data_IF_666421790727
#
_entry.id   IF_666421790727
#
_cell.length_a   1.000
_cell.length_b   1.000
_cell.length_c   1.000
_cell.angle_alpha   90.00
_cell.angle_beta   90.00
_cell.angle_gamma   90.00
#
_symmetry.space_group_name_H-M   'P 1'
#
loop_
_entity.id
_entity.type
_entity.pdbx_description
1 polymer ?
#
# COMPACT_ATOMS: atom_id res chain seq x y z
N UNK A 1 -1.67 -7.31 0.09
CA UNK A 1 -2.06 -6.51 0.90
C UNK A 1 -2.18 -6.52 2.70
N UNK A 2 -0.90 -5.50 2.45
CA UNK A 2 -0.45 -5.69 4.59
C UNK A 2 -1.26 -5.11 5.26
N UNK A 3 -2.10 -4.07 4.45
CA UNK A 3 -3.14 -3.29 4.51
C UNK A 3 -4.62 -3.86 5.27
N UNK A 4 -4.73 -4.40 4.96
CA UNK A 4 -5.85 -6.48 4.81
C UNK A 4 -5.37 -6.89 6.50
N UNK A 5 -4.05 -7.12 6.48
CA UNK A 5 -3.90 -7.72 7.73
C UNK A 5 -4.17 -6.98 9.18
N UNK A 6 -3.54 -5.53 8.48
CA UNK A 6 -3.64 -4.70 9.75
C UNK A 6 -5.08 -4.32 9.88
N UNK A 7 -6.15 -4.22 8.94
CA UNK A 7 -6.90 -4.21 9.33
C UNK A 7 -8.13 -5.64 10.45
N UNK A 8 -7.47 -6.67 10.02
CA UNK A 8 -8.42 -7.95 10.67
C UNK A 8 -7.78 -7.62 11.97
N UNK A 9 -6.58 -7.53 12.13
CA UNK A 9 -6.24 -7.08 13.73
C UNK A 9 -6.32 -6.53 14.20
N UNK A 10 -6.89 -5.03 13.74
CA UNK A 10 -7.63 -4.20 14.54
C UNK A 10 -9.00 -4.56 15.07
N UNK A 11 -9.50 -5.54 14.28
CA UNK A 11 -11.01 -6.14 14.64
C UNK A 11 -11.03 -6.84 15.79
N UNK A 12 -9.55 -7.48 15.54
CA UNK A 12 -9.90 -8.94 16.66
C UNK A 12 -9.35 -7.55 18.15
N UNK A 13 -8.41 -6.70 18.07
CA UNK A 13 -8.12 -5.81 19.13
C UNK A 13 -9.30 -5.08 19.49
N UNK A 14 -10.28 -4.75 18.93
CA UNK A 14 -11.33 -4.06 19.54
C UNK A 14 -12.44 -4.75 19.96
N UNK A 15 -12.25 -6.50 19.18
CA UNK A 15 -13.46 -7.20 20.01
C UNK A 15 -12.75 -7.87 21.54
N UNK A 16 -11.22 -7.79 21.60
CA UNK A 16 -11.16 -8.12 22.52
C UNK A 16 -10.86 -6.88 23.80
N UNK A 17 -11.83 -5.94 23.40
CA UNK A 17 -11.92 -4.62 24.37
C UNK A 17 -10.49 -3.64 24.49
N UNK A 18 -9.30 -4.26 23.66
CA UNK A 18 -7.90 -2.90 23.73
C UNK A 18 -8.34 -2.48 22.63
N UNK A 19 -9.29 -1.02 23.02
CA UNK A 19 -9.11 -0.04 22.41
C UNK A 19 -8.18 0.61 21.54
N UNK A 20 -6.83 0.87 22.60
CA UNK A 20 -5.40 1.48 21.87
C UNK A 20 -4.78 1.07 20.76
N UNK A 21 -4.58 -0.23 20.75
CA UNK A 21 -4.38 -1.37 20.25
C UNK A 21 -5.25 -1.28 18.87
N UNK A 22 -6.52 -1.42 18.87
CA UNK A 22 -7.14 -1.07 17.90
C UNK A 22 -7.04 -0.01 16.82
N UNK A 23 -6.75 1.55 17.79
CA UNK A 23 -6.08 2.53 17.01
C UNK A 23 -4.83 2.56 16.29
N UNK A 24 -3.65 2.07 17.09
CA UNK A 24 -2.36 1.73 16.51
C UNK A 24 -2.35 0.71 15.16
N UNK A 25 -3.38 -0.24 14.97
CA UNK A 25 -3.37 -0.93 14.01
C UNK A 25 -4.44 -0.20 12.89
N UNK A 26 -5.29 0.23 13.19
CA UNK A 26 -6.10 1.37 12.26
C UNK A 26 -5.09 2.31 11.48
N UNK A 27 -4.14 2.77 12.56
CA UNK A 27 -3.64 4.08 12.06
C UNK A 27 -2.08 3.36 10.66
N UNK A 28 -2.17 2.78 11.29
CA UNK A 28 -0.78 2.11 10.23
C UNK A 28 -1.25 1.48 8.77
N UNK A 29 -2.82 0.84 9.06
CA UNK A 29 -3.67 -0.17 7.90
C UNK A 29 -3.92 1.48 7.02
N UNK A 30 -4.09 2.86 7.49
CA UNK A 30 -4.44 3.84 6.65
C UNK A 30 -2.50 4.11 6.04
N UNK A 31 -1.77 4.11 7.01
CA UNK A 31 -0.49 4.71 6.45
C UNK A 31 0.03 3.88 4.89
N UNK A 32 -0.22 2.27 5.50
CA UNK A 32 0.26 0.99 4.00
C UNK A 32 -0.98 1.47 3.01
N UNK A 33 -2.14 1.79 3.19
CA UNK A 33 -2.76 2.18 2.03
C UNK A 33 -2.34 3.01 1.33
N UNK A 34 -2.18 3.96 2.02
CA UNK A 34 -1.83 5.33 1.39
C UNK A 34 -0.34 4.96 0.52
N UNK A 35 0.89 4.66 1.17
CA UNK A 35 2.27 4.05 0.70
C UNK A 35 1.41 2.98 -0.65
N UNK A 36 0.64 2.05 -0.36
CA UNK A 36 0.30 1.21 -1.52
C UNK A 36 -0.60 1.86 -2.53
N UNK A 37 -1.26 2.90 -2.34
CA UNK A 37 -1.99 3.40 -3.42
C UNK A 37 -0.64 4.66 -4.21
N UNK A 38 0.50 5.18 -3.31
CA UNK A 38 1.41 6.14 -3.75
C UNK A 38 2.49 5.45 -4.57
N UNK A 39 2.72 4.25 -4.46
CA UNK A 39 3.72 3.70 -4.91
C UNK A 39 2.88 3.47 -6.69
N UNK A 40 3.57 4.43 -7.54
CA UNK A 40 3.53 4.59 -9.41
C UNK A 40 4.89 3.28 -9.53
N UNK A 41 4.28 2.80 -10.47
CA UNK A 41 5.77 1.75 -11.35
C UNK A 41 6.64 2.77 -11.76
N UNK A 42 7.96 2.72 -12.05
CA UNK A 42 8.70 3.47 -12.75
C UNK A 42 8.01 3.12 -14.44
N UNK A 43 7.24 2.28 -14.91
CA UNK A 43 6.58 2.57 -16.04
C UNK A 43 5.64 3.26 -15.97
N UNK A 44 4.90 3.71 -15.20
CA UNK A 44 3.55 4.54 -15.03
C UNK A 44 4.37 6.22 -14.67
N UNK A 45 5.40 6.26 -14.48
CA UNK A 45 6.26 7.81 -14.45
C UNK A 45 6.62 8.06 -15.13
N UNK A 46 6.97 7.05 -16.55
CA UNK A 46 8.04 7.62 -17.43
C UNK A 46 7.03 7.69 -18.65
N UNK A 47 7.38 8.81 -19.68
CA UNK A 47 6.26 9.53 -20.64
C UNK A 47 6.69 8.03 -21.76
N UNK A 48 5.00 7.75 -22.37
CA UNK A 48 5.00 6.83 -23.19
C UNK A 48 6.07 6.58 -24.29
N UNK A 49 6.48 7.89 -24.73
CA UNK A 49 7.90 7.73 -25.78
C UNK A 49 9.09 7.53 -24.72
N UNK A 50 9.52 7.88 -23.94
CA UNK A 50 10.46 7.15 -22.93
C UNK A 50 10.57 5.67 -22.67
N UNK A 51 9.26 5.04 -22.65
CA UNK A 51 9.32 3.48 -22.00
C UNK A 51 9.16 3.18 -23.65
N UNK A 52 8.67 3.34 -24.97
CA UNK A 52 8.66 2.60 -26.11
C UNK A 52 10.42 2.89 -26.36
N UNK A 53 10.98 3.74 -26.35
CA UNK A 53 12.86 3.48 -26.48
C UNK A 53 13.03 2.45 -25.77
N UNK A 54 13.28 2.76 -24.49
CA UNK A 54 14.00 1.13 -23.48
C UNK A 54 13.39 -0.11 -23.72
N UNK A 55 12.03 -0.50 -24.06
CA UNK A 55 11.91 -1.70 -24.84
C UNK A 55 12.35 -1.79 -25.95
N UNK A 56 12.92 -0.75 -27.17
CA UNK A 56 13.38 -1.48 -28.07
C UNK A 56 15.20 -1.18 -27.87
N UNK A 57 15.47 -0.91 -26.97
CA UNK A 57 17.10 -0.79 -26.45
C UNK A 57 17.64 -2.39 -25.92
N UNK A 58 16.24 -3.39 -25.39
CA UNK A 58 16.42 -4.85 -24.67
C UNK A 58 15.89 -5.74 -25.93
N UNK A 59 15.36 -5.39 -26.84
CA UNK A 59 15.30 -6.42 -28.44
C UNK A 59 16.29 -6.22 -29.01
#
# INVERSE_FOLDING_TARGET
MLSIEYCARGIVAYLDGNIKLFKEYRNKAIEIYEEERNMCSIGEMIPARTKEKLYKLVS
#
